data_IF_912659410246
#
_entry.id   IF_912659410246
#
_cell.length_a   1.000
_cell.length_b   1.000
_cell.length_c   1.000
_cell.angle_alpha   90.00
_cell.angle_beta   90.00
_cell.angle_gamma   90.00
#
_symmetry.space_group_name_H-M   'P 1'
#
loop_
_entity.id
_entity.type
_entity.pdbx_description
1 polymer ?
#
# COMPACT_ATOMS: atom_id res chain seq x y z
N UNK A 1 38.93 -39.92 38.30
CA UNK A 1 38.29 -39.12 38.99
C UNK A 1 39.05 -39.90 40.76
N UNK A 2 39.27 -41.29 40.48
CA UNK A 2 39.65 -41.10 42.12
C UNK A 2 41.13 -41.02 42.54
N UNK A 3 42.25 -40.68 41.73
CA UNK A 3 43.19 -40.02 41.78
C UNK A 3 43.45 -38.30 42.04
N UNK A 4 42.61 -37.55 41.49
CA UNK A 4 42.25 -36.19 42.17
C UNK A 4 41.69 -36.26 43.10
N UNK A 5 40.90 -36.88 43.35
CA UNK A 5 39.95 -36.30 45.25
C UNK A 5 41.08 -36.96 46.26
N UNK A 6 41.76 -38.14 45.85
CA UNK A 6 43.45 -38.53 46.97
C UNK A 6 44.20 -37.83 47.14
N UNK A 7 44.57 -36.59 45.94
CA UNK A 7 45.44 -35.68 45.75
C UNK A 7 44.79 -34.33 46.84
N UNK A 8 43.58 -34.43 46.52
CA UNK A 8 42.79 -32.85 46.86
C UNK A 8 42.82 -33.24 48.77
N UNK A 9 42.48 -34.13 49.14
CA UNK A 9 42.37 -34.92 50.72
C UNK A 9 44.01 -34.76 51.41
N UNK A 10 45.16 -35.09 50.26
CA UNK A 10 46.26 -34.93 51.73
C UNK A 10 46.90 -33.62 51.07
N UNK A 11 46.02 -32.62 50.52
CA UNK A 11 46.92 -31.70 50.44
C UNK A 11 46.10 -30.46 50.92
N UNK A 12 45.66 -29.79 51.71
CA UNK A 12 44.97 -28.80 52.47
C UNK A 12 44.73 -27.39 51.58
N UNK A 13 45.63 -27.04 51.17
CA UNK A 13 46.57 -25.79 50.64
C UNK A 13 46.18 -25.73 48.96
N UNK A 14 46.11 -26.88 48.76
CA UNK A 14 45.91 -27.35 47.02
C UNK A 14 43.85 -27.09 46.73
N UNK A 15 43.79 -27.92 48.26
CA UNK A 15 41.76 -27.62 48.39
C UNK A 15 41.28 -26.18 48.08
N UNK A 16 42.48 -25.36 48.74
CA UNK A 16 42.00 -23.75 49.10
C UNK A 16 42.01 -22.97 47.98
N UNK A 17 43.13 -23.42 46.70
CA UNK A 17 43.34 -22.85 46.29
C UNK A 17 42.83 -23.20 44.79
N UNK A 18 42.38 -24.77 44.73
CA UNK A 18 41.25 -25.16 43.90
C UNK A 18 39.75 -24.54 44.03
N UNK A 19 39.47 -24.31 44.84
CA UNK A 19 37.96 -23.41 45.73
C UNK A 19 38.28 -22.15 45.37
N UNK A 20 39.13 -21.65 45.75
CA UNK A 20 39.49 -20.34 45.31
C UNK A 20 38.88 -20.35 43.33
N UNK A 21 40.02 -21.11 42.89
CA UNK A 21 39.77 -21.16 41.39
C UNK A 21 38.03 -20.88 40.90
N UNK A 22 37.47 -22.32 41.06
CA UNK A 22 36.55 -21.92 41.18
C UNK A 22 35.60 -21.29 41.46
N UNK A 23 35.96 -20.11 42.27
CA UNK A 23 34.59 -18.70 43.17
C UNK A 23 35.35 -17.90 42.09
N UNK A 24 35.77 -17.52 41.48
CA UNK A 24 36.46 -16.42 40.59
C UNK A 24 36.09 -16.97 38.97
N UNK A 25 36.15 -18.36 38.76
CA UNK A 25 35.35 -18.49 37.87
C UNK A 25 34.02 -18.56 37.71
N UNK A 26 33.60 -18.82 38.65
CA UNK A 26 31.67 -19.08 38.77
C UNK A 26 31.28 -17.38 38.87
N UNK A 27 32.21 -16.53 39.27
CA UNK A 27 32.07 -14.97 39.56
C UNK A 27 32.47 -14.41 38.13
N UNK A 28 33.00 -14.70 37.43
CA UNK A 28 33.27 -14.42 36.05
C UNK A 28 31.77 -14.44 34.95
N UNK A 29 31.79 -15.83 34.99
CA UNK A 29 30.72 -16.57 33.92
C UNK A 29 29.43 -16.03 34.47
N UNK A 30 29.25 -15.69 35.61
CA UNK A 30 27.81 -14.55 36.29
C UNK A 30 28.17 -13.16 35.68
N UNK A 31 29.09 -12.83 35.61
CA UNK A 31 29.78 -11.24 35.40
C UNK A 31 29.17 -11.39 34.13
N UNK A 32 29.79 -12.20 33.11
CA UNK A 32 29.61 -12.78 31.80
C UNK A 32 27.89 -12.48 31.08
N UNK A 33 27.29 -13.41 32.25
CA UNK A 33 25.46 -13.89 31.51
C UNK A 33 24.99 -12.68 31.85
N UNK A 34 25.79 -12.03 32.94
CA UNK A 34 25.35 -10.82 33.20
C UNK A 34 24.95 -9.35 33.01
N UNK A 35 25.98 -9.33 32.37
CA UNK A 35 26.60 -8.18 31.24
C UNK A 35 25.83 -8.51 30.14
N UNK A 36 25.36 -9.67 29.94
CA UNK A 36 24.87 -9.68 28.70
C UNK A 36 23.27 -9.62 28.78
N UNK A 37 22.50 -9.67 30.10
CA UNK A 37 21.18 -9.27 30.31
C UNK A 37 21.09 -7.82 30.50
N UNK A 38 21.91 -6.72 30.66
CA UNK A 38 21.56 -5.21 30.85
C UNK A 38 21.22 -4.69 29.75
N UNK A 39 20.53 -4.95 28.97
CA UNK A 39 19.60 -4.08 27.75
C UNK A 39 19.40 -2.83 28.52
N UNK A 40 20.60 -1.91 28.28
CA UNK A 40 19.91 -0.20 29.10
C UNK A 40 18.57 -0.06 28.78
N UNK A 41 18.36 -0.12 30.04
CA UNK A 41 17.12 0.78 30.03
C UNK A 41 17.26 2.18 30.57
N UNK A 42 17.54 2.96 29.48
CA UNK A 42 17.57 4.64 30.16
C UNK A 42 16.16 4.88 29.87
N UNK A 43 15.09 4.72 31.01
CA UNK A 43 14.24 5.90 31.35
C UNK A 43 14.83 7.10 31.26
N UNK A 44 14.62 7.84 30.34
CA UNK A 44 13.98 9.32 30.18
C UNK A 44 14.14 9.77 28.25
N UNK A 45 13.49 9.58 27.44
CA UNK A 45 13.10 10.03 25.90
C UNK A 45 11.40 9.93 25.88
N UNK A 46 10.90 10.39 25.52
CA UNK A 46 9.31 10.62 25.58
C UNK A 46 8.86 10.13 24.11
N UNK A 47 9.73 9.17 23.45
CA UNK A 47 9.30 8.89 22.11
C UNK A 47 9.22 7.66 22.09
N UNK A 48 8.17 6.92 22.05
CA UNK A 48 7.27 5.74 22.06
C UNK A 48 8.17 4.36 21.44
N UNK A 49 9.04 3.70 22.27
CA UNK A 49 9.98 2.09 22.14
C UNK A 49 8.37 1.51 21.89
N UNK A 50 8.12 0.95 20.58
CA UNK A 50 7.20 -0.10 20.49
C UNK A 50 8.11 -1.45 20.20
N UNK A 51 7.94 -1.84 21.83
CA UNK A 51 8.79 -3.13 21.74
C UNK A 51 7.97 -4.63 21.61
N UNK A 52 6.57 -4.36 21.72
CA UNK A 52 5.52 -5.55 21.56
C UNK A 52 4.96 -5.13 20.43
N UNK A 53 4.15 -5.99 19.49
CA UNK A 53 3.50 -6.12 18.54
C UNK A 53 2.10 -5.00 18.95
N UNK A 54 1.75 -3.61 18.60
CA UNK A 54 0.87 -2.87 18.53
C UNK A 54 -0.46 -3.55 18.10
N UNK A 55 -1.17 -4.20 18.45
CA UNK A 55 -2.53 -4.49 17.87
C UNK A 55 -3.82 -3.27 17.89
N UNK A 56 -3.42 -1.88 17.64
CA UNK A 56 -4.29 -0.76 17.91
C UNK A 56 -5.69 -0.98 16.72
N UNK A 57 -6.80 -1.60 17.31
CA UNK A 57 -7.84 -1.54 16.03
C UNK A 57 -8.21 -0.51 16.09
N UNK A 58 -7.75 0.84 15.80
CA UNK A 58 -8.00 2.57 15.68
C UNK A 58 -6.79 3.57 15.43
N UNK A 59 -6.85 4.69 14.91
CA UNK A 59 -6.05 5.78 15.17
C UNK A 59 -4.77 5.63 15.89
N UNK A 60 -3.19 5.65 15.60
CA UNK A 60 -2.30 6.01 16.07
C UNK A 60 -2.30 7.58 15.67
N UNK A 61 -2.20 8.27 17.12
CA UNK A 61 -1.49 9.94 16.89
C UNK A 61 -0.57 10.39 17.08
N UNK A 62 0.48 10.26 16.45
CA UNK A 62 2.12 10.60 16.73
C UNK A 62 2.34 12.03 16.48
N UNK A 63 2.44 13.12 17.73
CA UNK A 63 2.94 14.63 17.20
C UNK A 63 2.40 15.35 16.26
N UNK A 64 0.97 15.05 17.07
CA UNK A 64 -0.32 15.73 16.41
C UNK A 64 -0.50 15.42 14.76
N UNK A 65 0.14 14.46 14.03
CA UNK A 65 -0.49 13.78 12.59
C UNK A 65 -1.02 12.82 13.38
N UNK A 66 -2.14 12.51 12.28
CA UNK A 66 -3.25 11.14 12.72
C UNK A 66 -2.64 10.24 11.76
N UNK A 67 -2.23 8.85 12.07
CA UNK A 67 -2.12 8.07 11.16
C UNK A 67 -2.78 7.16 11.14
N UNK A 68 -3.56 7.13 10.29
CA UNK A 68 -4.76 6.32 10.01
C UNK A 68 -4.02 4.63 9.44
N UNK A 69 -4.19 3.99 10.87
CA UNK A 69 -3.26 2.18 10.97
C UNK A 69 -5.10 2.35 10.38
N UNK A 70 -5.03 1.79 8.81
CA UNK A 70 -6.05 1.04 8.48
C UNK A 70 -5.70 -0.89 9.05
N UNK A 71 -7.14 -1.54 9.71
CA UNK A 71 -6.80 -2.59 9.97
C UNK A 71 -6.50 -3.56 9.03
N UNK A 72 -5.44 -4.69 9.47
CA UNK A 72 -5.34 -5.75 8.81
C UNK A 72 -6.61 -6.46 8.06
N UNK A 73 -7.26 -5.81 7.47
CA UNK A 73 -7.92 -7.09 6.65
C UNK A 73 -6.91 -8.05 5.86
N UNK A 74 -7.33 -9.00 5.57
CA UNK A 74 -5.90 -9.97 5.07
C UNK A 74 -6.28 -9.18 3.45
N UNK A 75 -4.97 -8.48 3.20
CA UNK A 75 -5.64 -8.04 2.19
C UNK A 75 -3.95 -7.88 1.38
N UNK A 76 -4.16 -7.80 -0.14
CA UNK A 76 -2.80 -8.10 -0.89
C UNK A 76 -1.79 -6.62 -0.35
N UNK A 77 -0.96 -6.56 -0.58
CA UNK A 77 0.21 -5.58 -0.54
C UNK A 77 1.11 -5.40 -1.04
N UNK A 78 1.41 -4.75 -2.85
CA UNK A 78 2.30 -5.22 -3.76
C UNK A 78 3.14 -4.13 -4.17
N UNK A 79 4.35 -4.22 -3.90
CA UNK A 79 5.39 -3.27 -3.63
C UNK A 79 6.23 -3.62 -5.38
N UNK A 80 6.60 -2.29 -5.60
CA UNK A 80 7.77 -2.88 -6.86
C UNK A 80 9.29 -2.00 -6.82
N UNK A 81 9.75 -3.00 -6.61
CA UNK A 81 11.15 -2.70 -6.92
C UNK A 81 12.22 -2.79 -8.15
N UNK A 82 13.00 -2.01 -8.15
CA UNK A 82 13.67 -1.95 -9.42
C UNK A 82 14.50 -3.15 -8.63
N UNK A 83 14.66 -3.64 -10.25
CA UNK A 83 15.94 -5.05 -10.44
C UNK A 83 17.00 -4.05 -10.94
N UNK A 84 16.99 -3.57 -12.16
CA UNK A 84 17.61 -3.09 -13.04
C UNK A 84 17.15 -2.47 -14.19
N UNK A 85 17.87 -1.08 -14.35
CA UNK A 85 17.79 -0.15 -15.17
C UNK A 85 18.76 -0.38 -16.50
N UNK A 86 18.27 -1.02 -17.43
CA UNK A 86 19.52 -1.11 -18.69
C UNK A 86 19.12 -0.38 -19.27
N UNK A 87 20.26 0.67 -19.45
CA UNK A 87 20.24 2.11 -20.12
C UNK A 87 20.25 1.80 -21.80
N UNK A 88 20.11 0.74 -22.63
CA UNK A 88 20.37 0.43 -23.98
C UNK A 88 19.34 0.13 -24.80
N UNK A 89 18.29 -0.28 -23.70
CA UNK A 89 17.56 -0.76 -24.59
C UNK A 89 15.58 -0.41 -24.70
N UNK A 90 15.75 0.64 -23.71
CA UNK A 90 14.38 1.15 -22.99
C UNK A 90 13.60 0.02 -22.48
N UNK A 91 13.68 -0.93 -21.50
CA UNK A 91 13.43 -1.66 -20.91
C UNK A 91 13.51 -1.45 -19.70
N UNK A 92 12.70 -2.22 -18.99
CA UNK A 92 12.50 -1.76 -16.96
C UNK A 92 12.49 -3.03 -16.74
N UNK A 93 12.96 -3.48 -15.99
CA UNK A 93 13.20 -4.91 -15.27
C UNK A 93 12.23 -4.53 -13.74
N UNK A 94 11.11 -5.06 -13.50
CA UNK A 94 10.07 -5.18 -12.30
C UNK A 94 10.04 -5.68 -11.45
N UNK A 95 10.57 -5.79 -10.91
CA UNK A 95 10.16 -7.11 -9.35
C UNK A 95 9.19 -6.43 -8.72
N UNK A 96 7.72 -7.18 -8.85
CA UNK A 96 6.69 -6.97 -7.89
C UNK A 96 6.73 -8.33 -6.68
N UNK A 97 6.58 -7.33 -5.48
CA UNK A 97 6.52 -8.11 -4.68
C UNK A 97 5.17 -8.05 -3.76
N UNK A 98 4.68 -9.20 -3.37
CA UNK A 98 3.03 -9.35 -2.54
C UNK A 98 3.54 -9.33 -0.83
N UNK A 99 4.01 -8.10 0.01
CA UNK A 99 3.86 -8.25 1.03
C UNK A 99 2.61 -8.32 1.54
N UNK A 100 1.77 -8.38 1.28
CA UNK A 100 0.35 -8.91 1.77
C UNK A 100 0.19 -10.12 2.19
N UNK A 101 -0.97 -10.47 2.71
CA UNK A 101 -1.64 -11.66 3.46
C UNK A 101 -2.05 -12.78 2.49
N UNK A 102 -3.27 -12.08 1.14
CA UNK A 102 -3.59 -12.48 0.19
C UNK A 102 -2.98 -12.35 -1.14
N UNK A 103 -3.71 -12.96 -2.10
CA UNK A 103 -3.08 -13.13 -3.09
C UNK A 103 -3.47 -11.75 -4.39
N UNK A 104 -2.50 -11.25 -4.83
CA UNK A 104 -2.85 -10.12 -5.43
C UNK A 104 -2.75 -10.95 -7.04
N UNK A 105 -4.15 -9.89 -7.86
CA UNK A 105 -4.06 -10.36 -9.56
C UNK A 105 -3.92 -8.37 -9.62
N UNK A 106 -2.53 -8.29 -10.13
CA UNK A 106 -1.90 -7.41 -11.23
C UNK A 106 -2.52 -7.01 -12.19
N UNK A 107 -3.53 -5.68 -12.29
CA UNK A 107 -4.05 -5.75 -13.62
C UNK A 107 -3.44 -4.60 -14.48
N UNK A 108 -2.78 -3.69 -13.72
CA UNK A 108 -1.89 -2.12 -14.26
C UNK A 108 -0.94 -1.63 -14.14
N UNK A 109 -0.23 -0.91 -14.75
CA UNK A 109 0.99 -0.23 -14.59
C UNK A 109 0.85 0.89 -15.01
N UNK A 110 1.20 2.36 -14.27
CA UNK A 110 1.00 3.91 -14.98
C UNK A 110 2.23 4.28 -14.45
N UNK A 111 2.97 5.03 -15.03
CA UNK A 111 4.22 6.47 -14.85
C UNK A 111 3.47 7.27 -15.50
N UNK A 112 3.27 8.60 -14.43
CA UNK A 112 2.57 9.63 -14.92
C UNK A 112 1.59 9.44 -15.35
N UNK A 113 1.11 9.99 -16.58
CA UNK A 113 -0.30 10.20 -17.09
C UNK A 113 -0.62 8.90 -18.09
N UNK A 114 0.44 7.97 -18.37
CA UNK A 114 0.70 7.24 -18.99
C UNK A 114 0.49 5.75 -18.96
N UNK A 115 -0.44 4.79 -19.37
CA UNK A 115 -0.10 3.48 -19.19
C UNK A 115 0.93 2.85 -19.76
N UNK A 116 1.68 1.62 -18.98
CA UNK A 116 2.81 1.00 -18.72
C UNK A 116 1.72 -0.57 -19.67
N UNK A 117 2.35 -0.83 -20.73
CA UNK A 117 1.97 -2.19 -21.20
C UNK A 117 2.60 -3.24 -20.43
N UNK A 118 1.08 -3.95 -19.55
CA UNK A 118 1.69 -5.20 -18.57
C UNK A 118 0.26 -5.87 -18.66
N UNK A 119 0.87 -7.71 -18.97
CA UNK A 119 -0.07 -8.37 -18.69
C UNK A 119 -0.67 -8.45 -17.67
N UNK A 120 -1.87 -9.54 -17.41
CA UNK A 120 -2.70 -9.09 -15.95
C UNK A 120 -1.91 -10.66 -15.35
N UNK A 121 -1.70 -10.90 -14.32
CA UNK A 121 -1.18 -11.95 -13.37
C UNK A 121 -1.00 -12.01 -12.10
N UNK A 122 -1.04 -12.90 -11.54
CA UNK A 122 -0.98 -13.53 -9.95
C UNK A 122 -0.20 -13.25 -9.12
N UNK A 123 0.21 -12.95 -8.15
CA UNK A 123 0.78 -13.22 -6.92
C UNK A 123 0.44 -13.19 -6.18
N UNK A 124 0.79 -14.41 -5.30
CA UNK A 124 0.22 -15.26 -4.02
C UNK A 124 1.25 -14.13 -2.63
N UNK A 125 1.08 -14.47 -1.68
CA UNK A 125 1.52 -13.77 -0.33
C UNK A 125 3.04 -14.20 -0.29
N UNK A 126 3.83 -13.56 -0.22
CA UNK A 126 5.60 -13.22 -0.21
C UNK A 126 6.16 -13.75 -1.25
N UNK A 127 5.40 -14.15 -2.49
CA UNK A 127 6.09 -14.37 -3.62
C UNK A 127 6.37 -12.55 -4.32
N UNK A 128 7.67 -13.13 -4.90
CA UNK A 128 7.96 -12.05 -6.34
C UNK A 128 7.94 -12.32 -7.24
N UNK A 129 7.65 -11.71 -8.69
CA UNK A 129 7.44 -11.84 -10.31
C UNK A 129 8.34 -10.71 -10.31
N UNK A 130 9.40 -10.85 -11.90
CA UNK A 130 9.98 -10.46 -12.33
C UNK A 130 8.90 -10.25 -13.97
N UNK A 131 9.36 -8.69 -14.56
CA UNK A 131 8.36 -8.58 -15.55
C UNK A 131 9.47 -7.81 -16.63
N UNK A 132 9.68 -8.05 -17.60
CA UNK A 132 10.17 -7.21 -18.25
C UNK A 132 9.08 -6.02 -19.20
N UNK A 133 9.39 -4.80 -18.63
CA UNK A 133 8.37 -3.91 -19.46
C UNK A 133 8.76 -3.19 -20.23
N UNK A 134 8.50 -2.61 -21.70
CA UNK A 134 8.75 -2.26 -22.54
C UNK A 134 8.51 -0.64 -22.03
N UNK A 135 9.59 0.46 -22.00
CA UNK A 135 8.94 2.14 -21.16
C UNK A 135 9.94 2.64 -21.91
N UNK A 136 10.55 2.63 -23.19
CA UNK A 136 10.82 3.26 -24.02
C UNK A 136 10.65 4.82 -24.47
N UNK A 137 9.29 4.97 -24.48
CA UNK A 137 8.92 6.30 -24.27
C UNK A 137 9.25 7.18 -23.06
N UNK A 138 9.22 6.67 -21.74
CA UNK A 138 9.72 7.14 -20.42
C UNK A 138 10.83 7.53 -20.21
N UNK A 139 11.80 6.32 -20.51
CA UNK A 139 13.18 6.64 -20.49
C UNK A 139 13.89 7.99 -20.43
N UNK A 140 13.51 8.77 -21.29
CA UNK A 140 13.93 10.70 -21.38
C UNK A 140 12.57 11.45 -21.81
N UNK A 141 12.14 11.91 -20.13
CA UNK A 141 10.69 12.91 -20.30
C UNK A 141 11.08 13.84 -20.62
N UNK A 142 10.49 14.88 -21.66
CA UNK A 142 10.48 15.49 -22.23
C UNK A 142 10.14 17.20 -20.71
N UNK A 143 9.02 16.55 -19.88
CA UNK A 143 8.38 17.15 -19.16
C UNK A 143 9.25 16.71 -17.35
N UNK A 144 9.08 17.07 -16.45
CA UNK A 144 9.13 16.47 -14.75
C UNK A 144 7.77 16.11 -14.58
N UNK A 145 7.68 15.21 -14.17
CA UNK A 145 6.31 14.44 -13.44
C UNK A 145 5.91 15.02 -12.29
N UNK A 146 4.39 14.98 -12.01
CA UNK A 146 4.15 15.82 -10.61
C UNK A 146 4.05 14.23 -9.85
N UNK A 147 4.23 14.44 -8.45
CA UNK A 147 4.20 13.71 -7.35
C UNK A 147 2.92 13.16 -7.10
N UNK A 148 2.53 11.74 -6.66
CA UNK A 148 2.87 10.50 -6.97
C UNK A 148 3.02 10.31 -8.68
N UNK A 149 4.25 10.12 -9.28
CA UNK A 149 4.11 10.08 -10.50
C UNK A 149 4.23 8.30 -10.90
N UNK A 150 3.67 7.79 -9.77
CA UNK A 150 3.84 5.72 -10.41
C UNK A 150 2.51 5.70 -9.77
N UNK A 151 1.86 4.57 -10.16
CA UNK A 151 0.74 4.18 -9.64
C UNK A 151 0.22 2.45 -10.51
N UNK A 152 0.30 1.74 -9.28
CA UNK A 152 -0.09 -0.11 -9.19
C UNK A 152 -1.08 -0.29 -9.36
N UNK A 153 -2.42 -0.68 -10.22
CA UNK A 153 -3.60 -0.89 -9.73
C UNK A 153 -3.40 -2.82 -9.67
N UNK A 154 -4.34 -3.33 -8.90
CA UNK A 154 -4.70 -4.81 -8.25
C UNK A 154 -5.47 -5.15 -7.70
N UNK A 155 -6.16 -6.22 -7.22
CA UNK A 155 -7.63 -6.57 -6.80
C UNK A 155 -6.73 -8.00 -6.34
N UNK A 156 -7.78 -8.21 -4.91
CA UNK A 156 -7.45 -9.37 -3.92
C UNK A 156 -8.58 -9.89 -4.80
N UNK A 157 -7.77 -11.24 -4.95
CA UNK A 157 -8.21 -12.53 -5.95
C UNK A 157 -9.55 -12.75 -5.09
N UNK A 158 -9.43 -12.98 -4.03
CA UNK A 158 -10.67 -13.97 -3.08
C UNK A 158 -12.16 -12.90 -2.66
N UNK A 159 -12.01 -11.55 -2.90
CA UNK A 159 -12.85 -10.59 -2.83
C UNK A 159 -12.89 -9.53 -3.94
N UNK A 160 -12.46 -9.94 -4.90
CA UNK A 160 -12.06 -8.85 -6.00
C UNK A 160 -11.82 -7.25 -5.36
N UNK A 161 -11.58 -7.06 -4.17
CA UNK A 161 -11.35 -5.60 -3.62
C UNK A 161 -10.19 -5.24 -4.21
N UNK A 162 -10.20 -3.99 -4.88
CA UNK A 162 -9.21 -2.91 -5.59
C UNK A 162 -8.00 -2.29 -4.68
N UNK A 163 -7.26 -2.08 -4.94
CA UNK A 163 -6.11 -2.07 -4.54
C UNK A 163 -5.37 -1.23 -5.24
N UNK A 164 -4.69 0.08 -4.79
CA UNK A 164 -3.59 0.73 -5.28
C UNK A 164 -2.06 0.79 -5.04
N UNK A 165 -1.05 0.55 -5.51
CA UNK A 165 0.10 1.48 -5.04
C UNK A 165 0.15 2.42 -5.65
N UNK A 166 0.88 3.77 -4.75
CA UNK A 166 1.47 4.70 -5.59
C UNK A 166 2.97 4.59 -4.87
N UNK A 167 3.35 5.60 -6.03
CA UNK A 167 4.99 5.33 -5.19
C UNK A 167 5.60 7.07 -6.17
N UNK A 168 6.85 7.00 -5.85
CA UNK A 168 7.93 8.20 -6.68
C UNK A 168 8.84 7.81 -7.55
N UNK A 169 9.05 7.94 -8.88
CA UNK A 169 10.38 7.29 -9.67
C UNK A 169 11.22 8.78 -9.34
N UNK A 170 12.22 8.64 -9.06
CA UNK A 170 13.21 9.58 -9.32
C UNK A 170 13.60 10.43 -10.59
N UNK A 171 13.49 11.92 -10.97
CA UNK A 171 13.63 12.66 -11.93
C UNK A 171 14.78 13.07 -12.14
N UNK A 172 16.38 12.87 -12.55
CA UNK A 172 17.44 13.49 -13.02
C UNK A 172 17.67 14.58 -13.93
N UNK A 173 17.58 15.71 -13.81
CA UNK A 173 17.85 16.88 -15.26
C UNK A 173 18.89 16.33 -15.62
N UNK A 174 18.90 16.14 -16.93
CA UNK A 174 19.63 16.17 -18.09
C UNK A 174 20.26 17.66 -18.85
N UNK A 175 21.71 18.25 -19.41
CA UNK A 175 22.12 18.76 -19.46
C UNK A 175 21.39 19.42 -21.35
N UNK A 176 20.21 18.63 -21.77
CA UNK A 176 19.75 18.83 -22.25
C UNK A 176 17.71 19.19 -22.41
N UNK A 177 17.93 19.73 -20.97
CA UNK A 177 16.55 20.35 -20.21
C UNK A 177 15.84 18.86 -19.67
N UNK A 178 16.06 17.92 -20.16
CA UNK A 178 14.97 16.42 -20.47
C UNK A 178 15.56 15.94 -19.05
N UNK A 179 14.36 14.29 -18.53
CA UNK A 179 14.52 13.98 -17.13
C UNK A 179 14.57 12.07 -17.04
N UNK A 180 15.98 12.33 -17.02
CA UNK A 180 15.95 10.37 -16.77
C UNK A 180 15.22 9.81 -15.40
N UNK A 181 14.72 8.79 -15.77
CA UNK A 181 14.21 8.18 -14.60
C UNK A 181 14.94 7.35 -13.53
N UNK A 182 15.05 7.48 -12.56
CA UNK A 182 15.56 6.86 -11.38
C UNK A 182 14.95 6.06 -10.65
N UNK A 183 15.32 6.28 -9.59
CA UNK A 183 14.63 5.40 -8.12
C UNK A 183 13.48 5.48 -7.73
N UNK A 184 12.62 3.90 -7.69
CA UNK A 184 11.31 4.28 -6.76
C UNK A 184 11.14 4.00 -5.23
N UNK A 185 10.71 4.88 -4.97
CA UNK A 185 10.79 5.35 -3.76
C UNK A 185 9.10 5.75 -3.31
N UNK A 186 9.23 6.15 -1.95
CA UNK A 186 7.76 6.37 -1.05
C UNK A 186 6.93 6.11 -1.48
N UNK A 187 6.79 4.29 -1.03
CA UNK A 187 5.39 3.66 -2.22
C UNK A 187 4.11 3.74 -0.67
N UNK A 188 3.20 4.21 -1.06
CA UNK A 188 2.08 4.35 -0.05
C UNK A 188 1.14 2.89 -0.59
N UNK A 189 0.43 2.38 0.33
CA UNK A 189 -0.86 1.01 -0.10
C UNK A 189 -2.01 1.43 -0.03
N UNK A 190 -3.57 1.85 -0.75
CA UNK A 190 -4.05 2.29 -0.36
C UNK A 190 -5.09 1.42 -1.09
N UNK A 191 -6.11 1.26 -0.49
CA UNK A 191 -7.38 0.37 -0.83
C UNK A 191 -7.99 1.56 -1.62
N UNK A 192 -8.43 0.98 -3.04
CA UNK A 192 -9.22 1.43 -3.78
C UNK A 192 -10.73 0.73 -3.71
N UNK A 193 -11.05 2.12 -2.39
CA UNK A 193 -12.51 2.04 -2.16
C UNK A 193 -13.22 1.88 -3.07
N UNK A 194 -13.94 0.57 -3.58
CA UNK A 194 -15.24 0.82 -4.30
C UNK A 194 -16.42 1.29 -3.76
N UNK A 195 -15.95 1.75 -2.66
CA UNK A 195 -16.70 2.71 -1.42
C UNK A 195 -15.84 4.10 -1.77
N UNK A 196 -15.35 4.31 -2.80
CA UNK A 196 -14.74 5.36 -3.00
C UNK A 196 -15.61 6.68 -2.83
N UNK A 197 -15.35 7.52 -1.67
CA UNK A 197 -15.89 8.76 -1.88
C UNK A 197 -16.80 9.39 -2.63
N UNK A 198 -17.80 8.83 -2.80
CA UNK A 198 -18.74 9.55 -4.18
C UNK A 198 -18.49 10.78 -4.12
N UNK A 199 -18.08 11.15 -5.52
CA UNK A 199 -17.41 12.37 -5.82
C UNK A 199 -19.15 13.30 -5.55
N UNK A 200 -18.74 14.79 -4.79
CA UNK A 200 -19.87 15.22 -4.52
C UNK A 200 -20.95 15.69 -5.88
N UNK A 201 -20.62 15.49 -6.92
CA UNK A 201 -21.26 15.49 -8.36
C UNK A 201 -22.25 14.10 -8.60
N UNK A 202 -21.76 12.72 -8.30
CA UNK A 202 -22.16 11.68 -8.83
C UNK A 202 -22.95 11.37 -7.44
N UNK A 203 -22.58 11.69 -6.14
CA UNK A 203 -23.71 11.92 -5.25
C UNK A 203 -25.16 12.24 -5.57
N UNK A 204 -24.68 14.06 -5.78
CA UNK A 204 -25.91 14.65 -6.49
C UNK A 204 -27.12 14.22 -7.43
N UNK A 205 -26.13 13.29 -8.54
CA UNK A 205 -26.87 12.76 -9.39
C UNK A 205 -27.26 11.91 -8.78
N UNK A 206 -26.81 10.76 -8.21
CA UNK A 206 -27.58 9.38 -7.17
C UNK A 206 -28.21 9.75 -6.46
N UNK A 207 -28.93 10.68 -5.69
CA UNK A 207 -29.65 11.08 -4.86
C UNK A 207 -30.55 11.50 -5.80
N UNK A 208 -30.44 12.14 -6.36
CA UNK A 208 -31.73 12.55 -7.81
C UNK A 208 -32.56 11.54 -8.75
N UNK A 209 -31.52 10.51 -8.76
CA UNK A 209 -32.14 9.60 -9.54
C UNK A 209 -32.58 8.60 -8.48
N UNK A 210 -32.41 8.21 -7.33
CA UNK A 210 -33.06 7.73 -6.48
C UNK A 210 -34.38 8.24 -5.78
N UNK A 211 -34.24 9.43 -5.46
CA UNK A 211 -36.11 9.87 -4.87
C UNK A 211 -36.27 9.72 -6.74
N UNK A 212 -36.17 9.82 -7.80
CA UNK A 212 -37.28 9.45 -8.56
C UNK A 212 -37.68 7.87 -8.29
N UNK A 213 -36.46 7.18 -8.37
CA UNK A 213 -37.15 5.54 -8.01
C UNK A 213 -37.91 4.92 -6.75
N UNK A 214 -37.97 6.12 -5.77
CA UNK A 214 -38.74 5.52 -4.86
C UNK A 214 -40.30 6.53 -5.00
N UNK A 215 -40.06 6.95 -6.03
CA UNK A 215 -41.86 7.69 -6.24
C UNK A 215 -42.29 6.55 -7.53
N UNK A 216 -41.34 6.52 -8.05
CA UNK A 216 -41.64 5.45 -9.40
C UNK A 216 -41.74 4.06 -9.54
N UNK A 217 -40.32 3.50 -8.56
CA UNK A 217 -40.50 2.10 -8.28
C UNK A 217 -39.60 1.92 -9.60
N UNK A 218 -39.56 2.47 -10.65
CA UNK A 218 -38.89 2.37 -11.71
C UNK A 218 -37.78 3.09 -11.68
N UNK A 219 -36.04 2.60 -13.21
CA UNK A 219 -34.94 3.20 -13.55
C UNK A 219 -35.03 3.93 -13.97
N UNK A 220 -35.76 4.94 -14.27
CA UNK A 220 -36.12 6.51 -15.33
C UNK A 220 -35.04 6.52 -15.85
N UNK A 221 -34.55 6.76 -16.92
CA UNK A 221 -33.70 7.73 -17.56
C UNK A 221 -33.81 8.93 -17.19
N UNK A 222 -32.57 10.17 -17.29
CA UNK A 222 -32.55 11.02 -16.94
C UNK A 222 -31.57 11.58 -17.48
N UNK A 223 -32.14 12.43 -19.04
CA UNK A 223 -31.26 13.08 -19.84
C UNK A 223 -30.24 13.53 -19.50
N UNK A 224 -29.15 13.46 -19.44
CA UNK A 224 -27.61 14.70 -19.62
C UNK A 224 -27.89 15.87 -19.48
N UNK A 225 -28.49 16.69 -20.39
CA UNK A 225 -28.38 18.00 -20.59
C UNK A 225 -29.20 18.89 -19.40
N UNK A 226 -30.87 18.08 -19.20
CA UNK A 226 -31.32 18.66 -17.59
C UNK A 226 -30.67 18.08 -16.44
N UNK A 227 -30.01 17.53 -16.52
CA UNK A 227 -29.25 16.87 -15.44
C UNK A 227 -28.25 17.84 -15.21
N UNK A 228 -27.32 18.16 -16.03
CA UNK A 228 -26.63 19.62 -16.40
C UNK A 228 -26.81 20.87 -15.71
N UNK A 229 -28.04 21.10 -16.42
CA UNK A 229 -28.67 22.18 -15.97
C UNK A 229 -29.52 22.43 -14.93
N UNK A 230 -30.17 21.29 -14.15
CA UNK A 230 -30.59 21.20 -12.71
C UNK A 230 -29.38 21.13 -11.67
N UNK A 231 -28.51 20.67 -12.00
CA UNK A 231 -27.38 20.22 -10.78
C UNK A 231 -26.19 21.27 -11.25
N UNK A 232 -26.55 22.52 -12.24
CA UNK A 232 -25.13 23.09 -12.31
C UNK A 232 -24.16 23.41 -12.52
N UNK A 233 -24.15 22.06 -13.61
CA UNK A 233 -23.25 21.57 -14.03
C UNK A 233 -22.65 22.47 -15.11
N UNK A 234 -21.11 22.43 -15.24
CA UNK A 234 -20.89 23.75 -16.29
C UNK A 234 -20.25 22.92 -18.00
N UNK A 235 -20.25 23.68 -18.90
CA UNK A 235 -19.35 22.97 -19.44
C UNK A 235 -18.39 23.24 -19.41
N UNK A 236 -17.74 21.48 -20.01
CA UNK A 236 -16.01 21.35 -19.88
C UNK A 236 -16.03 21.04 -18.49
N UNK A 237 -17.37 20.79 -17.79
CA UNK A 237 -16.54 20.17 -15.82
C UNK A 237 -16.26 18.80 -16.35
N UNK A 238 -15.40 18.30 -15.20
CA UNK A 238 -14.68 17.09 -15.45
C UNK A 238 -16.03 15.86 -15.17
N UNK A 239 -15.97 14.75 -16.04
CA UNK A 239 -17.26 14.04 -15.82
C UNK A 239 -16.75 12.60 -15.18
N UNK A 240 -15.37 12.39 -15.52
CA UNK A 240 -14.59 11.14 -15.32
C UNK A 240 -15.01 10.18 -14.21
N UNK A 241 -15.73 10.81 -12.88
CA UNK A 241 -16.24 10.31 -11.80
C UNK A 241 -17.50 9.83 -12.10
N UNK A 242 -18.63 10.55 -13.09
CA UNK A 242 -19.76 9.39 -13.45
C UNK A 242 -19.81 8.71 -14.29
N UNK A 243 -18.68 8.91 -15.73
CA UNK A 243 -18.43 7.44 -16.70
C UNK A 243 -17.76 6.21 -16.08
N UNK A 244 -16.98 6.83 -14.63
CA UNK A 244 -16.59 5.31 -14.31
C UNK A 244 -17.11 5.17 -13.11
N UNK A 245 -18.66 5.28 -12.91
CA UNK A 245 -19.39 5.03 -11.54
C UNK A 245 -19.70 3.77 -11.96
N UNK A 246 -20.08 3.11 -10.66
CA UNK A 246 -20.32 1.76 -10.52
C UNK A 246 -22.15 1.80 -9.78
N UNK A 247 -22.29 3.34 -9.31
CA UNK A 247 -23.70 3.78 -9.06
C UNK A 247 -24.42 4.20 -10.39
N UNK A 248 -23.91 4.70 -11.18
CA UNK A 248 -24.82 5.09 -12.41
C UNK A 248 -24.10 4.40 -13.79
N UNK A 249 -25.22 4.61 -14.50
CA UNK A 249 -24.90 4.29 -15.85
C UNK A 249 -25.46 4.73 -16.77
N UNK A 250 -24.39 5.37 -17.88
CA UNK A 250 -24.57 6.10 -19.16
C UNK A 250 -25.25 5.23 -19.96
N UNK A 251 -26.43 5.76 -20.55
CA UNK A 251 -27.38 5.44 -21.61
C UNK A 251 -27.57 5.95 -22.79
N UNK A 252 -27.36 5.56 -24.21
CA UNK A 252 -28.50 6.26 -24.79
C UNK A 252 -30.22 6.06 -24.96
N UNK A 253 -30.58 7.13 -25.46
CA UNK A 253 -31.87 7.86 -25.46
C UNK A 253 -32.13 8.20 -26.84
N UNK A 254 -31.82 7.51 -28.46
CA UNK A 254 -31.71 7.52 -29.48
C UNK A 254 -30.78 8.62 -29.51
N UNK A 255 -30.47 9.53 -29.44
CA UNK A 255 -29.29 10.65 -29.76
C UNK A 255 -28.75 11.18 -28.47
N UNK A 256 -29.79 10.95 -27.27
CA UNK A 256 -29.29 11.94 -25.95
C UNK A 256 -28.57 10.95 -25.04
N UNK A 257 -27.75 11.46 -24.39
CA UNK A 257 -26.88 10.46 -23.15
C UNK A 257 -27.40 10.88 -22.14
N UNK A 258 -28.34 9.35 -21.38
CA UNK A 258 -29.01 9.55 -20.04
C UNK A 258 -28.22 8.58 -19.23
N UNK A 259 -27.86 9.41 -17.98
CA UNK A 259 -28.00 9.06 -16.82
C UNK A 259 -29.68 8.05 -16.26
N UNK A 260 -28.72 6.48 -15.59
CA UNK A 260 -29.88 5.80 -15.46
C UNK A 260 -28.98 5.06 -14.18
N UNK A 261 -30.24 4.62 -13.08
CA UNK A 261 -29.00 4.29 -11.56
C UNK A 261 -29.35 2.28 -12.08
N UNK A 262 -28.11 2.19 -11.33
CA UNK A 262 -27.79 0.88 -11.52
C UNK A 262 -28.31 0.22 -10.51
N UNK A 263 -28.12 -1.12 -10.60
CA UNK A 263 -28.47 -1.99 -9.06
C UNK A 263 -27.91 -2.03 -7.89
N UNK A 264 -26.33 -1.36 -8.51
CA UNK A 264 -25.69 -1.22 -7.44
C UNK A 264 -25.72 -0.01 -6.50
N UNK A 265 -26.25 0.82 -7.20
CA UNK A 265 -26.51 2.71 -6.95
C UNK A 265 -28.03 2.16 -5.89
N UNK A 266 -28.98 1.58 -6.25
CA UNK A 266 -29.95 1.05 -5.47
C UNK A 266 -29.55 0.73 -4.58
N UNK A 267 -29.36 -0.43 -4.43
CA UNK A 267 -28.35 -0.99 -3.21
C UNK A 267 -28.00 -0.23 -1.88
N UNK A 268 -26.99 0.79 -2.48
CA UNK A 268 -25.88 1.98 -1.96
C UNK A 268 -26.82 2.33 -1.07
N UNK A 269 -27.94 3.23 -1.74
CA UNK A 269 -28.81 4.07 -1.50
C UNK A 269 -29.34 3.59 -0.12
N UNK A 270 -30.35 2.65 -0.24
CA UNK A 270 -30.84 1.85 0.25
C UNK A 270 -30.45 1.44 2.09
N UNK A 271 -28.62 1.73 1.80
CA UNK A 271 -28.28 0.94 2.61
C UNK A 271 -27.70 2.47 3.77
N UNK A 272 -27.72 3.42 3.19
CA UNK A 272 -27.39 4.80 3.66
C UNK A 272 -28.09 4.98 4.83
#
# INVERSE_FOLDING_TARGET
MSELLKLLNENQGVLAVVGLGITILSGIAAWVFNKNRQVSNHSNSPYIQAGHGISAGGDIIVGGSKTQVTNNENAPAVVIKPDSFTHNTGQFDLIFENTGLSTAVIQKLRIGNNDVPLDEFTLAPDKQARKHLNVSGFRILEEKMDTPNFELFYKDFSSSKKYKTVGNISQDSRADGKYNLGKISEMSFLPINQDGAISNLEKRLLDKLYAKYQKTGSRDKWKATDAFKELGIKDGQDLSTVHDSKFIKIELDGTHECFVLTSEGVRYMDNQ
#
